data_IF_467691761462
#
_entry.id   IF_467691761462
#
_cell.length_a   1.000
_cell.length_b   1.000
_cell.length_c   1.000
_cell.angle_alpha   90.00
_cell.angle_beta   90.00
_cell.angle_gamma   90.00
#
_symmetry.space_group_name_H-M   'P 1'
#
loop_
_entity.id
_entity.type
_entity.pdbx_description
1 polymer ?
#
# COMPACT_ATOMS: atom_id res chain seq x y z
N UNK A 1 -8.93 -5.58 -6.39
CA UNK A 1 -8.72 -7.32 -5.41
C UNK A 1 -8.52 -7.00 -4.08
N UNK A 2 -9.87 -7.33 -3.12
CA UNK A 2 -9.71 -7.80 -1.71
C UNK A 2 -8.44 -8.43 -0.95
N UNK A 3 -7.39 -7.68 -1.17
CA UNK A 3 -5.91 -7.86 -0.34
C UNK A 3 -6.64 -7.85 1.26
N UNK A 4 -6.43 -8.49 2.24
CA UNK A 4 -6.69 -8.74 3.15
C UNK A 4 -6.12 -7.57 4.29
N UNK A 5 -7.17 -6.88 4.13
CA UNK A 5 -7.43 -5.15 4.50
C UNK A 5 -7.35 -5.60 5.89
N UNK A 6 -6.29 -5.32 6.92
CA UNK A 6 -6.24 -5.30 7.79
C UNK A 6 -6.52 -4.15 8.59
N UNK A 7 -8.16 -4.15 8.87
CA UNK A 7 -8.97 -2.93 9.67
C UNK A 7 -8.57 -2.93 11.20
N UNK A 8 -7.52 -1.88 11.43
CA UNK A 8 -7.65 -1.71 12.75
C UNK A 8 -8.78 -0.84 13.08
N UNK A 9 -9.44 -1.13 14.32
CA UNK A 9 -10.78 -0.90 14.82
C UNK A 9 -10.54 0.23 15.84
N UNK A 10 -11.57 1.20 16.15
CA UNK A 10 -11.27 2.71 17.09
C UNK A 10 -11.16 2.17 18.42
N UNK A 11 -10.09 2.35 19.54
CA UNK A 11 -10.19 2.09 20.87
C UNK A 11 -11.98 1.68 21.38
N UNK A 12 -12.58 2.44 21.18
CA UNK A 12 -13.89 2.80 21.80
C UNK A 12 -14.66 1.33 21.71
N UNK A 13 -15.08 0.76 22.68
CA UNK A 13 -15.98 -0.51 22.86
C UNK A 13 -17.44 -0.24 22.18
N UNK A 14 -17.65 0.79 21.93
CA UNK A 14 -19.38 0.72 21.35
C UNK A 14 -18.67 0.78 20.22
N UNK A 15 -18.32 1.34 19.11
CA UNK A 15 -17.38 1.39 18.16
C UNK A 15 -16.98 -0.06 17.68
N UNK A 16 -16.41 -0.51 18.45
CA UNK A 16 -16.07 -2.23 18.37
C UNK A 16 -17.13 -3.08 18.06
N UNK A 17 -18.15 -3.00 19.05
CA UNK A 17 -19.14 -4.01 18.85
C UNK A 17 -20.26 -3.18 18.13
N UNK A 18 -20.20 -2.38 17.42
CA UNK A 18 -21.22 -1.65 16.29
C UNK A 18 -20.79 -2.68 14.83
N UNK A 19 -19.28 -2.66 14.99
CA UNK A 19 -18.39 -3.18 13.94
C UNK A 19 -18.61 -4.99 13.63
N UNK A 20 -18.76 -5.51 15.15
CA UNK A 20 -18.68 -6.73 15.36
C UNK A 20 -19.75 -6.92 14.97
N UNK A 21 -21.29 -6.42 14.90
CA UNK A 21 -22.60 -7.00 14.92
C UNK A 21 -22.60 -6.74 13.42
N UNK A 22 -22.01 -5.67 12.82
CA UNK A 22 -22.44 -5.37 11.51
C UNK A 22 -21.89 -6.86 10.62
N UNK A 23 -20.82 -6.81 11.27
CA UNK A 23 -20.31 -8.16 10.33
C UNK A 23 -21.07 -9.71 10.25
N UNK A 24 -21.26 -10.01 11.47
CA UNK A 24 -22.23 -10.69 12.09
C UNK A 24 -23.89 -10.58 11.29
N UNK A 25 -24.26 -9.56 10.95
CA UNK A 25 -25.27 -9.37 10.22
C UNK A 25 -25.33 -9.14 8.65
N UNK A 26 -23.95 -9.13 8.14
CA UNK A 26 -23.18 -8.71 6.65
C UNK A 26 -23.62 -7.37 6.11
N UNK A 27 -23.94 -6.57 7.18
CA UNK A 27 -24.77 -5.11 6.47
C UNK A 27 -23.13 -4.56 6.38
N UNK A 28 -23.25 -4.10 5.03
CA UNK A 28 -22.28 -3.50 4.76
C UNK A 28 -22.25 -1.92 4.83
N UNK A 29 -23.72 -1.84 4.70
CA UNK A 29 -23.75 0.15 5.11
C UNK A 29 -23.27 0.50 6.70
N UNK A 30 -23.66 -0.53 7.42
CA UNK A 30 -23.26 -0.44 8.96
C UNK A 30 -21.51 -0.50 8.70
N UNK A 31 -21.15 -1.66 8.57
CA UNK A 31 -19.17 -1.62 8.18
C UNK A 31 -19.00 -0.13 8.07
N UNK A 32 -19.27 0.40 7.12
CA UNK A 32 -18.82 2.11 6.31
C UNK A 32 -19.01 3.09 7.43
N UNK A 33 -19.63 2.40 7.98
CA UNK A 33 -20.08 4.14 9.72
C UNK A 33 -19.03 3.53 10.36
N UNK A 34 -18.28 2.43 10.53
CA UNK A 34 -17.26 2.56 11.50
C UNK A 34 -15.96 2.68 11.25
N UNK A 35 -15.25 4.02 11.88
CA UNK A 35 -13.96 4.44 11.70
C UNK A 35 -13.34 3.70 11.22
N UNK A 36 -12.12 3.36 10.62
CA UNK A 36 -11.30 1.86 9.98
C UNK A 36 -9.79 2.75 9.13
N UNK A 37 -8.64 2.32 9.92
CA UNK A 37 -7.71 3.13 8.46
C UNK A 37 -7.26 1.75 7.61
N UNK A 38 -6.90 2.07 6.38
CA UNK A 38 -6.48 1.33 5.77
C UNK A 38 -4.86 1.24 5.70
N UNK A 39 -4.47 1.00 6.66
CA UNK A 39 -2.74 0.79 6.50
C UNK A 39 -1.93 -0.39 5.05
N UNK A 40 -2.58 -0.76 4.27
CA UNK A 40 -2.11 -1.60 3.71
C UNK A 40 -2.65 -2.02 2.52
N UNK A 41 -2.16 -0.75 1.64
CA UNK A 41 -2.99 -0.15 0.32
C UNK A 41 -2.22 -0.42 -0.67
N UNK A 42 -1.86 -1.30 -1.60
CA UNK A 42 -1.71 -0.91 -3.06
C UNK A 42 -1.88 -0.78 -4.20
N UNK A 43 -2.21 0.71 -3.96
CA UNK A 43 -3.03 1.35 -5.04
C UNK A 43 -3.61 0.64 -5.97
N UNK A 44 -2.26 0.45 -7.15
CA UNK A 44 -2.54 -0.44 -8.46
C UNK A 44 -3.90 -1.10 -8.62
N UNK A 45 -4.08 -1.93 -7.45
CA UNK A 45 -5.09 -2.88 -7.03
C UNK A 45 -6.28 -3.19 -5.95
N UNK A 46 -6.25 -1.82 -5.31
CA UNK A 46 -6.89 -0.89 -4.55
C UNK A 46 -8.17 -0.17 -4.59
N UNK A 47 -8.17 -0.29 -5.91
CA UNK A 47 -9.35 0.65 -6.50
C UNK A 47 -10.70 0.57 -6.69
N UNK A 48 -11.36 1.50 -6.72
CA UNK A 48 -13.15 1.06 -7.23
C UNK A 48 -13.03 0.62 -8.61
N UNK A 49 -13.20 -0.20 -8.85
CA UNK A 49 -14.25 -1.08 -10.23
C UNK A 49 -15.05 0.13 -11.18
N UNK A 50 -15.84 0.70 -10.36
CA UNK A 50 -17.06 1.20 -10.61
C UNK A 50 -16.59 2.66 -11.40
N UNK A 51 -15.59 2.81 -10.43
CA UNK A 51 -14.81 4.64 -10.46
C UNK A 51 -14.28 4.62 -12.28
N UNK A 52 -13.18 3.48 -11.93
CA UNK A 52 -12.69 3.12 -13.14
C UNK A 52 -13.57 2.68 -14.46
N UNK A 53 -14.24 2.11 -14.12
CA UNK A 53 -15.18 2.15 -15.33
C UNK A 53 -15.78 3.69 -15.81
N UNK A 54 -16.24 4.28 -14.82
CA UNK A 54 -17.26 5.36 -14.76
C UNK A 54 -16.13 6.31 -16.30
N UNK A 55 -14.63 6.43 -15.22
CA UNK A 55 -13.92 7.41 -16.11
C UNK A 55 -13.14 6.64 -17.62
N UNK A 56 -13.44 5.43 -17.64
CA UNK A 56 -12.08 5.00 -18.86
C UNK A 56 -12.97 4.39 -20.00
N UNK A 57 -14.66 3.78 -19.42
CA UNK A 57 -15.26 3.06 -19.59
C UNK A 57 -14.96 1.28 -20.01
N UNK A 58 -13.96 1.12 -19.38
CA UNK A 58 -13.21 -0.42 -19.48
C UNK A 58 -13.69 -1.09 -18.03
N UNK A 59 -14.55 -1.66 -18.26
CA UNK A 59 -15.04 -2.66 -17.56
C UNK A 59 -14.19 -3.94 -16.76
N UNK A 60 -13.72 -3.81 -15.65
CA UNK A 60 -12.78 -4.41 -15.07
C UNK A 60 -13.42 -5.89 -14.62
N UNK A 61 -13.26 -7.13 -14.94
CA UNK A 61 -14.47 -7.97 -13.89
C UNK A 61 -13.56 -8.51 -12.68
N UNK A 62 -14.65 -9.20 -11.18
CA UNK A 62 -14.43 -9.56 -10.34
C UNK A 62 -13.73 -10.50 -10.75
N UNK A 63 -12.61 -10.96 -9.65
CA UNK A 63 -11.75 -12.15 -9.52
C UNK A 63 -12.95 -12.80 -8.89
N UNK A 64 -14.00 -13.98 -9.87
CA UNK A 64 -14.39 -14.83 -9.45
C UNK A 64 -14.15 -16.38 -8.85
N UNK A 65 -12.80 -17.02 -8.85
CA UNK A 65 -11.78 -17.85 -7.94
C UNK A 65 -10.69 -17.87 -7.63
N UNK A 66 -10.67 -17.81 -6.12
CA UNK A 66 -8.80 -17.55 -5.44
C UNK A 66 -8.19 -18.15 -6.45
N UNK A 67 -7.31 -16.92 -6.52
CA UNK A 67 -5.93 -17.17 -7.13
C UNK A 67 -4.91 -17.83 -6.52
N UNK A 68 -4.06 -18.68 -6.73
CA UNK A 68 -3.32 -20.01 -6.00
C UNK A 68 -2.10 -19.58 -6.29
N UNK A 69 -1.25 -18.48 -6.88
CA UNK A 69 0.27 -18.44 -6.81
C UNK A 69 0.34 -16.44 -6.74
N UNK A 70 1.67 -16.11 -6.80
CA UNK A 70 2.00 -14.81 -7.06
C UNK A 70 1.99 -14.17 -8.65
N UNK A 71 2.01 -15.59 -9.36
CA UNK A 71 1.65 -15.18 -11.06
C UNK A 71 0.95 -15.49 -11.70
N UNK A 72 -0.21 -15.77 -11.02
CA UNK A 72 -1.73 -16.06 -11.27
C UNK A 72 -2.02 -14.87 -11.02
N UNK A 73 -1.67 -14.12 -9.69
CA UNK A 73 -2.11 -12.46 -9.35
C UNK A 73 -1.00 -11.79 -10.63
N UNK A 74 -0.07 -11.71 -10.89
CA UNK A 74 0.66 -10.81 -12.16
C UNK A 74 -0.01 -10.94 -13.23
N UNK A 75 -0.98 -12.21 -13.68
CA UNK A 75 -1.11 -12.80 -14.98
C UNK A 75 -2.32 -11.80 -15.11
N UNK A 76 -3.09 -12.36 -14.05
CA UNK A 76 -4.56 -11.20 -13.98
C UNK A 76 -4.62 -9.44 -13.88
N UNK A 77 -3.30 -9.10 -13.38
CA UNK A 77 -2.95 -8.01 -13.20
C UNK A 77 -2.89 -7.36 -14.65
N UNK A 78 -1.78 -8.07 -15.20
CA UNK A 78 -1.21 -7.76 -16.20
C UNK A 78 -1.99 -7.60 -17.44
N UNK A 79 -3.20 -8.44 -17.62
CA UNK A 79 -4.08 -8.45 -18.53
C UNK A 79 -5.65 -7.95 -18.23
N UNK A 80 -5.87 -7.38 -16.86
CA UNK A 80 -6.89 -6.81 -16.37
C UNK A 80 -6.40 -5.18 -16.41
N UNK A 81 -5.37 -4.80 -15.73
CA UNK A 81 -4.68 -3.12 -15.45
C UNK A 81 -3.69 -2.87 -16.24
N UNK A 82 -2.79 -3.96 -16.17
CA UNK A 82 -1.33 -3.72 -16.49
C UNK A 82 -1.27 -2.52 -17.72
N UNK A 83 -1.85 -3.53 -18.77
CA UNK A 83 -2.12 -2.66 -20.47
C UNK A 83 -2.78 -1.75 -20.56
N UNK A 84 -3.72 -1.45 -19.92
CA UNK A 84 -4.75 0.21 -19.39
C UNK A 84 -3.69 1.06 -18.93
N UNK A 85 -3.14 0.73 -17.38
CA UNK A 85 -2.90 1.98 -16.69
C UNK A 85 -1.12 1.44 -16.35
N UNK A 86 -0.64 1.87 -17.82
CA UNK A 86 0.86 1.49 -18.24
C UNK A 86 1.61 2.89 -18.60
N UNK A 87 0.86 4.19 -17.91
CA UNK A 87 1.55 5.47 -17.77
C UNK A 87 1.37 6.37 -16.42
N UNK A 88 1.65 7.52 -16.78
CA UNK A 88 1.90 8.65 -15.67
C UNK A 88 0.17 9.12 -15.31
N UNK A 89 -0.59 9.00 -16.50
CA UNK A 89 -1.99 9.55 -16.30
C UNK A 89 -2.66 8.20 -15.88
N UNK A 90 -2.37 7.39 -16.34
CA UNK A 90 -2.70 5.68 -15.74
C UNK A 90 -3.13 5.20 -14.44
N UNK A 91 -1.05 5.63 -14.18
CA UNK A 91 -1.45 5.91 -12.25
C UNK A 91 -2.02 7.04 -11.55
N UNK A 92 -2.04 8.01 -11.80
CA UNK A 92 -3.10 9.37 -11.72
C UNK A 92 -4.60 8.62 -11.41
N UNK A 93 -5.12 8.03 -12.34
CA UNK A 93 -6.22 7.31 -12.45
C UNK A 93 -6.39 6.33 -10.99
N UNK A 94 -5.29 5.16 -11.67
CA UNK A 94 -5.30 4.69 -10.23
C UNK A 94 -5.62 4.87 -9.02
N UNK A 95 -4.70 6.25 -8.64
CA UNK A 95 -5.15 6.98 -7.15
C UNK A 95 -6.11 7.10 -7.37
N UNK A 96 -6.96 7.88 -7.51
CA UNK A 96 -8.07 8.62 -7.51
C UNK A 96 -8.81 7.48 -7.23
N UNK A 97 -8.93 6.38 -8.12
CA UNK A 97 -10.09 4.86 -7.97
C UNK A 97 -9.76 4.62 -6.62
N UNK A 98 -8.64 4.84 -5.99
CA UNK A 98 -8.36 3.92 -4.56
C UNK A 98 -8.71 5.45 -3.44
N UNK A 99 -8.65 6.29 -3.63
CA UNK A 99 -9.07 7.74 -3.06
C UNK A 99 -10.97 7.51 -2.90
N UNK A 100 -11.37 6.98 -4.24
CA UNK A 100 -13.07 6.77 -4.49
C UNK A 100 -13.49 5.72 -3.59
N UNK A 101 -12.26 4.75 -3.34
CA UNK A 101 -12.84 3.43 -2.87
C UNK A 101 -12.75 3.39 -1.31
N UNK A 102 -11.63 4.07 -0.68
CA UNK A 102 -11.21 4.34 0.53
C UNK A 102 -12.80 5.02 0.98
N UNK A 103 -13.17 6.36 0.44
CA UNK A 103 -14.01 7.08 0.74
C UNK A 103 -15.74 6.13 0.79
N UNK A 104 -15.76 5.61 -0.60
CA UNK A 104 -16.94 4.61 -0.29
C UNK A 104 -16.83 3.61 0.79
N UNK A 105 -15.84 3.25 1.31
CA UNK A 105 -15.65 2.42 2.44
C UNK A 105 -15.62 2.93 3.88
N UNK A 106 -15.66 4.19 3.85
CA UNK A 106 -15.57 5.11 4.98
C UNK A 106 -14.15 4.72 5.79
N UNK A 107 -13.39 4.83 5.06
CA UNK A 107 -11.85 4.49 5.70
C UNK A 107 -11.42 6.02 6.09
N UNK A 108 -10.96 6.53 7.35
CA UNK A 108 -10.18 7.62 7.78
C UNK A 108 -8.80 8.08 8.20
N UNK A 109 -8.10 6.92 7.53
CA UNK A 109 -6.53 6.85 7.70
C UNK A 109 -6.39 6.03 6.42
N UNK A 110 -5.98 6.69 5.89
CA UNK A 110 -5.32 5.74 3.91
C UNK A 110 -3.81 5.93 4.41
N UNK A 111 -3.15 4.84 4.56
CA UNK A 111 -1.73 4.78 3.85
C UNK A 111 -1.49 4.04 2.96
N UNK A 112 -0.85 4.67 1.71
CA UNK A 112 -0.26 4.49 0.27
C UNK A 112 0.68 4.93 0.05
N UNK A 113 1.07 4.25 -0.85
CA UNK A 113 2.15 5.10 -1.89
C UNK A 113 2.79 4.41 -3.09
N UNK A 114 3.61 4.54 -3.82
CA UNK A 114 3.99 3.68 -4.85
C UNK A 114 5.76 3.16 -4.50
N UNK A 115 5.70 2.07 -5.46
CA UNK A 115 7.10 1.01 -5.29
C UNK A 115 8.36 2.81 -6.23
N UNK A 116 9.36 2.12 -5.27
CA UNK A 116 10.61 3.23 -5.51
C UNK A 116 10.86 3.23 -7.03
N UNK A 117 10.96 1.85 -8.04
CA UNK A 117 11.28 1.68 -9.28
C UNK A 117 9.82 2.89 -10.24
N UNK A 118 8.87 2.75 -9.30
CA UNK A 118 7.77 3.14 -10.37
C UNK A 118 7.78 4.56 -10.27
N UNK A 119 8.83 5.17 -9.29
CA UNK A 119 8.71 6.62 -9.60
C UNK A 119 10.15 7.08 -11.10
N UNK A 120 10.85 6.44 -11.38
CA UNK A 120 11.55 6.29 -12.38
C UNK A 120 10.77 6.02 -14.05
N UNK A 121 9.59 5.11 -13.50
CA UNK A 121 9.27 4.50 -15.01
C UNK A 121 8.04 5.63 -15.26
N UNK A 122 7.12 5.55 -14.63
CA UNK A 122 5.73 6.50 -14.61
C UNK A 122 5.84 7.88 -13.89
N UNK A 123 6.76 8.39 -13.12
CA UNK A 123 6.99 9.55 -13.01
C UNK A 123 8.57 10.51 -13.33
N UNK A 124 9.38 9.99 -14.11
CA UNK A 124 10.56 10.52 -14.53
C UNK A 124 11.74 10.76 -13.69
N UNK A 125 11.52 10.14 -12.43
CA UNK A 125 12.17 10.42 -11.71
C UNK A 125 11.94 11.68 -10.71
N UNK A 126 10.92 12.05 -11.06
CA UNK A 126 9.75 13.70 -10.09
C UNK A 126 9.09 13.23 -8.97
N UNK A 127 9.92 13.58 -7.80
CA UNK A 127 9.42 13.06 -6.48
C UNK A 127 8.05 13.94 -6.46
N UNK A 128 8.34 15.34 -6.75
CA UNK A 128 7.35 16.19 -6.64
C UNK A 128 5.65 15.66 -7.25
N UNK A 129 6.20 15.01 -8.56
CA UNK A 129 5.02 15.02 -9.22
C UNK A 129 4.27 13.86 -8.60
N UNK A 130 4.98 12.94 -8.26
CA UNK A 130 4.53 11.88 -7.72
C UNK A 130 3.96 12.11 -6.12
N UNK A 131 4.14 12.84 -5.34
CA UNK A 131 3.86 13.06 -3.84
C UNK A 131 2.14 13.98 -4.44
N UNK A 132 2.33 15.46 -5.17
CA UNK A 132 1.20 15.94 -5.78
C UNK A 132 0.18 15.39 -6.35
N UNK A 133 0.43 14.08 -6.96
CA UNK A 133 -0.46 12.88 -7.46
C UNK A 133 -1.57 13.04 -6.56
N UNK A 134 -0.54 12.03 -5.42
CA UNK A 134 -1.56 11.52 -4.35
C UNK A 134 -2.02 12.87 -4.02
N UNK A 135 -1.38 13.92 -3.23
CA UNK A 135 -2.20 15.34 -2.70
C UNK A 135 -3.48 15.82 -3.54
N UNK A 136 -3.29 15.59 -4.98
CA UNK A 136 -4.51 16.28 -5.46
C UNK A 136 -5.76 15.46 -5.58
N UNK A 137 -5.41 13.98 -5.42
CA UNK A 137 -6.62 12.77 -5.28
C UNK A 137 -6.75 13.03 -4.71
N UNK A 138 -6.42 13.15 -3.10
CA UNK A 138 -6.67 12.74 -1.65
C UNK A 138 -7.40 14.52 -1.63
N UNK A 139 -7.52 15.47 -1.36
CA UNK A 139 -7.68 17.25 -1.96
C UNK A 139 -9.10 16.90 -2.46
N UNK A 140 -9.23 16.23 -3.87
CA UNK A 140 -10.81 16.22 -4.95
C UNK A 140 -11.62 15.31 -4.56
N UNK A 141 -10.86 14.39 -3.71
CA UNK A 141 -11.74 12.75 -3.82
C UNK A 141 -12.51 12.63 -2.54
N UNK A 142 -11.32 12.69 -1.46
CA UNK A 142 -11.67 12.02 0.04
C UNK A 142 -10.47 13.02 0.97
N UNK A 143 -10.71 14.65 1.34
CA UNK A 143 -9.93 15.51 2.01
C UNK A 143 -10.25 15.02 3.54
N UNK A 144 -11.78 14.48 3.96
CA UNK A 144 -11.25 13.97 5.02
C UNK A 144 -10.76 12.67 5.85
N UNK A 145 -9.82 12.37 4.61
CA UNK A 145 -9.30 11.41 5.55
C UNK A 145 -7.73 11.55 5.54
N UNK A 146 -7.20 10.98 6.65
CA UNK A 146 -5.77 10.80 7.15
C UNK A 146 -4.60 10.25 6.03
N UNK A 147 -4.37 11.13 5.01
CA UNK A 147 -3.35 10.35 4.27
C UNK A 147 -2.09 10.65 4.76
N UNK A 148 -0.83 9.36 4.55
CA UNK A 148 -0.16 8.60 5.11
C UNK A 148 1.10 8.03 3.93
N UNK A 149 1.85 8.89 2.71
CA UNK A 149 2.09 8.14 2.19
C UNK A 149 3.36 7.34 2.24
N UNK A 150 3.30 5.76 1.47
CA UNK A 150 4.00 5.41 2.20
C UNK A 150 5.27 5.07 0.68
N UNK A 151 6.41 4.34 1.13
CA UNK A 151 7.86 4.58 0.38
C UNK A 151 7.66 2.85 0.00
N UNK A 152 7.47 2.34 -1.20
CA UNK A 152 7.41 1.38 -1.46
C UNK A 152 8.61 0.29 -2.27
N UNK A 153 9.21 -0.92 -1.65
CA UNK A 153 9.85 -1.50 -2.22
C UNK A 153 9.77 -3.24 -2.29
N UNK A 154 10.28 -3.33 -3.59
CA UNK A 154 10.43 -5.04 -4.20
C UNK A 154 11.39 -5.69 -3.73
N UNK A 155 11.11 -6.50 -3.09
CA UNK A 155 11.89 -7.64 -2.33
C UNK A 155 12.78 -8.43 -3.07
N UNK A 156 12.38 -8.55 -4.50
CA UNK A 156 13.45 -9.17 -5.59
C UNK A 156 14.09 -8.50 -6.04
N UNK A 157 14.45 -7.10 -6.02
CA UNK A 157 15.53 -6.32 -6.38
C UNK A 157 16.64 -6.24 -5.62
N UNK A 158 17.68 -5.74 -6.20
CA UNK A 158 18.85 -5.82 -5.71
C UNK A 158 19.53 -4.77 -5.05
N UNK A 159 19.68 -4.56 -3.85
CA UNK A 159 19.82 -3.48 -3.15
C UNK A 159 20.99 -2.48 -3.30
N UNK A 160 21.52 -2.41 -4.09
CA UNK A 160 22.21 -1.07 -4.73
C UNK A 160 21.05 -0.67 -5.70
N UNK A 161 20.36 -1.38 -6.28
CA UNK A 161 19.09 -0.89 -7.13
C UNK A 161 18.63 0.16 -6.46
N UNK A 162 17.84 -0.81 -5.50
CA UNK A 162 16.86 -0.20 -4.50
C UNK A 162 17.57 1.32 -3.71
N UNK A 163 18.33 1.44 -3.57
CA UNK A 163 19.41 2.68 -2.96
C UNK A 163 19.53 3.74 -3.78
N UNK A 164 19.72 3.13 -5.30
CA UNK A 164 19.78 4.17 -6.03
C UNK A 164 18.14 4.54 -6.52
N UNK A 165 17.41 4.23 -6.18
CA UNK A 165 15.99 4.29 -6.61
C UNK A 165 15.80 5.17 -5.02
N UNK A 166 15.88 4.92 -4.32
CA UNK A 166 15.71 5.59 -2.79
C UNK A 166 16.00 7.24 -2.41
N UNK A 167 17.39 7.21 -3.28
CA UNK A 167 17.74 8.55 -3.77
C UNK A 167 17.19 9.59 -3.51
N UNK A 168 16.17 9.42 -4.42
CA UNK A 168 15.53 10.88 -4.89
C UNK A 168 14.08 11.15 -3.50
N UNK A 169 13.82 10.14 -2.53
CA UNK A 169 13.26 9.61 -1.53
C UNK A 169 13.78 10.56 -0.38
N UNK A 170 15.00 10.08 -0.09
CA UNK A 170 15.50 10.71 1.52
C UNK A 170 15.38 12.53 2.02
N UNK A 171 15.49 12.14 2.76
CA UNK A 171 14.82 13.75 3.41
C UNK A 171 13.81 14.03 3.13
N UNK A 172 12.90 13.91 2.36
CA UNK A 172 11.43 14.35 1.72
C UNK A 172 10.08 14.08 3.05
N UNK A 173 10.15 14.60 3.38
CA UNK A 173 9.01 15.01 4.30
C UNK A 173 7.31 14.48 4.27
N UNK A 174 7.05 14.74 3.07
CA UNK A 174 5.90 14.18 2.77
C UNK A 174 5.47 12.18 3.16
N UNK A 175 6.88 11.03 2.99
CA UNK A 175 6.67 9.98 3.46
C UNK A 175 6.20 10.06 5.16
N UNK A 176 5.27 9.00 5.25
CA UNK A 176 5.30 8.35 6.65
C UNK A 176 6.07 7.46 6.97
N UNK A 177 6.25 6.47 6.32
CA UNK A 177 6.45 5.01 5.87
C UNK A 177 7.20 4.08 5.15
N UNK A 178 7.99 3.33 5.49
CA UNK A 178 8.90 2.28 4.18
C UNK A 178 8.09 1.12 4.34
N UNK A 179 8.29 -0.13 3.03
CA UNK A 179 7.66 -0.94 3.33
C UNK A 179 8.14 -2.12 2.27
N UNK A 180 8.27 -2.81 2.65
CA UNK A 180 9.09 -4.06 2.14
C UNK A 180 8.15 -5.32 1.26
N UNK A 181 7.72 -5.50 0.36
CA UNK A 181 6.74 -6.46 -0.37
C UNK A 181 7.25 -6.96 -1.65
N UNK A 182 6.90 -7.82 -2.27
CA UNK A 182 7.05 -8.66 -3.79
C UNK A 182 7.08 -10.16 -2.94
N UNK A 183 7.79 -10.61 -4.02
CA UNK A 183 8.16 -11.87 -3.66
C UNK A 183 9.37 -11.95 -2.19
N UNK A 184 8.23 -12.30 -1.12
CA UNK A 184 9.02 -12.84 0.32
C UNK A 184 9.99 -13.59 -0.14
N UNK A 185 10.19 -14.84 -1.07
CA UNK A 185 11.19 -15.94 -0.80
C UNK A 185 12.18 -15.62 -1.82
N UNK A 186 12.25 -13.98 -2.23
CA UNK A 186 13.71 -13.88 -3.55
C UNK A 186 14.51 -13.91 -2.41
N UNK A 187 15.05 -13.21 -1.33
CA UNK A 187 16.64 -12.91 -0.49
C UNK A 187 15.90 -12.27 0.96
N UNK A 188 16.59 -12.73 1.83
CA UNK A 188 16.08 -12.26 3.43
C UNK A 188 16.14 -11.33 3.77
N UNK A 189 15.31 -11.05 4.51
CA UNK A 189 15.45 -9.53 4.96
C UNK A 189 16.49 -8.87 5.87
N UNK A 190 17.16 -9.81 6.29
CA UNK A 190 18.36 -9.00 6.80
C UNK A 190 19.66 -8.63 5.88
N UNK A 191 19.18 -8.49 4.50
CA UNK A 191 19.86 -7.79 3.37
C UNK A 191 19.19 -6.42 3.68
N UNK A 192 17.93 -6.01 3.66
CA UNK A 192 18.01 -4.92 3.97
C UNK A 192 18.07 -3.86 4.74
N UNK A 193 18.76 -4.41 6.05
CA UNK A 193 19.44 -3.52 7.18
C UNK A 193 20.11 -2.12 7.07
N UNK A 194 20.73 -1.88 5.88
CA UNK A 194 21.04 -0.83 5.44
C UNK A 194 20.06 -0.06 4.88
N UNK A 195 19.31 -0.40 4.38
CA UNK A 195 18.38 0.90 4.35
C UNK A 195 16.96 1.21 5.12
N UNK A 196 16.68 0.03 6.14
CA UNK A 196 15.53 0.32 7.41
C UNK A 196 17.01 1.00 8.22
N UNK A 197 17.53 1.01 8.18
CA UNK A 197 18.64 2.16 9.16
C UNK A 197 18.80 3.11 8.98
N UNK A 198 19.01 3.68 8.03
CA UNK A 198 18.71 4.94 6.97
C UNK A 198 17.20 5.73 6.98
N UNK A 199 16.38 4.51 6.80
CA UNK A 199 14.70 4.92 6.81
C UNK A 199 14.37 5.07 7.95
N UNK A 200 14.86 4.69 9.27
CA UNK A 200 14.70 5.05 10.45
C UNK A 200 15.36 5.76 11.02
N UNK A 201 16.99 6.41 10.71
CA UNK A 201 17.41 7.74 11.16
C UNK A 201 16.71 9.01 10.28
N UNK A 202 15.91 8.66 9.18
CA UNK A 202 14.95 10.00 8.32
C UNK A 202 13.85 9.77 9.26
N UNK A 203 13.08 9.04 9.95
CA UNK A 203 12.12 9.36 11.09
C UNK A 203 10.56 8.56 10.28
N UNK A 204 11.18 7.47 8.79
CA UNK A 204 10.20 6.45 8.78
C UNK A 204 9.65 5.47 9.82
N UNK A 205 8.55 5.08 9.41
CA UNK A 205 7.51 4.39 10.25
C UNK A 205 8.40 2.90 9.09
N UNK A 206 8.91 1.96 10.01
CA UNK A 206 9.13 0.48 9.14
C UNK A 206 8.31 -0.33 9.13
N UNK A 207 7.94 -1.21 7.73
CA UNK A 207 6.60 -1.91 7.57
C UNK A 207 7.90 -3.38 6.44
N UNK A 208 7.27 -4.38 6.85
CA UNK A 208 7.82 -5.38 5.78
C UNK A 208 6.40 -6.42 6.05
N UNK A 209 6.16 -6.61 4.33
CA UNK A 209 5.07 -8.11 4.00
C UNK A 209 6.14 -9.40 4.91
N UNK A 210 5.41 -9.94 5.47
CA UNK A 210 6.09 -11.40 6.53
C UNK A 210 4.80 -12.04 6.70
N UNK A 211 5.02 -13.31 6.18
CA UNK A 211 4.13 -15.29 6.03
C UNK A 211 3.07 -14.49 5.56
N UNK A 212 2.86 -13.81 4.16
CA UNK A 212 2.21 -13.82 3.37
C UNK A 212 2.04 -15.32 2.57
N UNK A 213 3.60 -15.68 2.23
CA UNK A 213 4.18 -16.86 1.52
C UNK A 213 5.58 -17.27 2.68
N UNK A 214 5.43 -16.65 3.60
CA UNK A 214 6.70 -17.81 4.13
C UNK A 214 6.47 -18.73 5.49
N UNK A 215 6.95 -18.29 6.83
CA UNK A 215 6.61 -18.44 8.08
C UNK A 215 6.46 -17.84 9.08
N UNK A 216 6.36 -18.08 10.30
CA UNK A 216 6.13 -17.61 11.76
C UNK A 216 8.01 -17.64 11.98
N UNK A 217 8.44 -18.67 11.64
CA UNK A 217 10.13 -18.26 11.92
C UNK A 217 10.66 -16.46 11.01
N UNK A 218 10.13 -16.30 9.86
CA UNK A 218 10.04 -15.30 8.96
C UNK A 218 9.44 -14.29 9.54
N UNK A 219 8.36 -14.24 10.25
CA UNK A 219 8.04 -12.98 11.50
C UNK A 219 8.91 -12.68 12.56
N UNK A 220 9.35 -13.71 13.16
CA UNK A 220 10.07 -13.03 14.17
C UNK A 220 11.67 -13.14 13.92
N UNK A 221 12.43 -13.22 12.85
CA UNK A 221 13.64 -12.65 12.17
C UNK A 221 13.41 -11.47 11.91
N UNK A 222 11.78 -10.70 11.16
CA UNK A 222 12.00 -9.45 10.78
C UNK A 222 11.56 -8.44 12.21
N UNK A 223 10.96 -9.01 13.38
CA UNK A 223 10.72 -8.34 14.16
C UNK A 223 12.10 -8.36 15.17
N UNK A 224 12.61 -8.94 14.74
CA UNK A 224 14.21 -9.11 15.50
C UNK A 224 15.18 -7.76 15.08
N UNK A 225 15.13 -8.13 13.37
CA UNK A 225 15.68 -7.42 12.89
C UNK A 225 15.02 -5.69 13.00
N UNK A 226 14.11 -5.63 12.94
CA UNK A 226 13.28 -3.96 13.48
C UNK A 226 13.47 -3.32 14.59
N UNK A 227 13.39 -4.60 15.77
CA UNK A 227 13.74 -4.34 17.18
C UNK A 227 14.83 -3.86 17.20
N UNK A 228 15.90 -4.23 16.81
CA UNK A 228 17.64 -4.21 16.97
C UNK A 228 17.55 -2.79 16.49
N UNK A 229 17.45 -2.09 15.14
CA UNK A 229 17.27 -0.89 14.93
C UNK A 229 16.80 0.18 15.77
N UNK A 230 15.56 -0.37 16.39
CA UNK A 230 15.01 0.71 17.16
C UNK A 230 16.08 0.94 18.98
N UNK A 231 16.44 0.01 19.09
CA UNK A 231 17.50 -0.20 20.35
C UNK A 231 19.14 0.00 20.13
N UNK A 232 19.63 0.39 18.96
CA UNK A 232 20.79 1.00 18.26
C UNK A 232 20.59 2.38 18.70
N UNK A 233 19.50 2.98 18.59
CA UNK A 233 20.07 4.73 18.81
C UNK A 233 19.54 5.04 20.26
N UNK A 234 20.25 4.39 21.29
CA UNK A 234 19.93 5.06 22.42
C UNK A 234 21.10 4.49 23.17
#
# INVERSE_FOLDING_TARGET
MRTKHVVVLPYNNECKQNFIDAIKNEDLAAIRKCPKADLHNHFVLGGSREYLKKQTGKDIQPIGKPLCSMDEMHAWNAENIGQTFNSTEGRKQLIEATFAQAKEDGVTILEIGEDVWGLGEFFHGDIDELVESFENAHQEIAPEIELRLQIGLSRHCDIGYLEDCLSHFWGNKAFYSIDLYGDELAQPIENFKSIYSKAKSEGLILKAHVDEWGTADDVRKAVELMLQLILMMF
#
